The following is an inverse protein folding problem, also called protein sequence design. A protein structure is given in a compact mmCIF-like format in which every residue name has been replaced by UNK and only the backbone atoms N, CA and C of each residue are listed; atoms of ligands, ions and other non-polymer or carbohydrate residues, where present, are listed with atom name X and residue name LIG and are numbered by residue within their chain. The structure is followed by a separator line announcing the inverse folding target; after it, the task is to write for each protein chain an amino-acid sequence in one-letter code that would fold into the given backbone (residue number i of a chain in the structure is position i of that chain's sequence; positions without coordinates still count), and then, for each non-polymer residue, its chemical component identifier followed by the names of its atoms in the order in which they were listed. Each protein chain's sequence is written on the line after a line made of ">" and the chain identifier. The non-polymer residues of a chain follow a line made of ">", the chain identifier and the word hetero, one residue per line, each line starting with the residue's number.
data_IF_741237740766
#
_entry.id   IF_741237740766
#
_cell.length_a   1.000
_cell.length_b   1.000
_cell.length_c   1.000
_cell.angle_alpha   90.00
_cell.angle_beta   90.00
_cell.angle_gamma   90.00
#
_symmetry.space_group_name_H-M   'P 1'
#
loop_
_entity.id
_entity.type
_entity.pdbx_description
1 polymer ?
#
# COMPACT_ATOMS: atom_id res chain seq x y z
N UNK A 1 27.37 -20.75 28.95
CA UNK A 1 27.23 -19.45 28.09
C UNK A 1 26.32 -19.07 28.82
N UNK A 2 25.75 -17.43 29.08
CA UNK A 2 24.65 -17.37 29.39
C UNK A 2 23.30 -17.26 28.24
N UNK A 3 22.20 -17.04 28.70
CA UNK A 3 21.28 -17.49 27.94
C UNK A 3 20.73 -15.96 27.25
N UNK A 4 19.83 -16.24 26.40
CA UNK A 4 19.38 -14.92 25.66
C UNK A 4 19.00 -14.23 26.67
N UNK A 5 17.92 -14.74 27.62
CA UNK A 5 17.01 -13.79 28.86
C UNK A 5 18.12 -13.19 29.65
N UNK A 6 18.88 -14.58 30.24
CA UNK A 6 20.23 -13.59 31.07
C UNK A 6 21.09 -12.13 30.34
N UNK A 7 21.31 -12.14 29.09
CA UNK A 7 21.89 -10.63 28.55
C UNK A 7 20.63 -9.80 28.07
N UNK A 8 19.25 -9.90 27.45
CA UNK A 8 18.42 -9.41 27.74
C UNK A 8 17.77 -8.23 29.06
N UNK A 9 18.00 -9.09 30.55
CA UNK A 9 18.13 -8.49 31.91
C UNK A 9 19.47 -7.89 32.30
N UNK A 10 20.13 -8.40 31.72
CA UNK A 10 21.88 -7.55 32.07
C UNK A 10 21.65 -5.70 31.15
N UNK A 11 20.84 -5.91 30.22
CA UNK A 11 20.36 -4.61 29.58
C UNK A 11 19.56 -3.76 30.33
N UNK A 12 18.83 -4.41 30.58
CA UNK A 12 17.51 -3.71 31.58
C UNK A 12 18.01 -2.81 32.37
N UNK A 13 19.17 -3.51 33.43
CA UNK A 13 19.65 -2.82 34.39
C UNK A 13 20.61 -1.48 34.22
N UNK A 14 20.74 -1.09 32.87
CA UNK A 14 21.58 0.10 32.93
C UNK A 14 20.71 1.20 32.55
N UNK A 15 19.52 1.06 31.65
CA UNK A 15 18.31 1.63 31.49
C UNK A 15 17.42 1.92 31.94
N UNK A 16 17.61 1.83 33.49
CA UNK A 16 16.46 2.61 34.50
C UNK A 16 16.67 3.92 34.25
N UNK A 17 16.55 5.08 33.06
CA UNK A 17 16.23 6.03 32.78
C UNK A 17 15.24 6.64 31.89
N UNK A 18 13.92 6.63 31.64
CA UNK A 18 13.38 7.56 30.84
C UNK A 18 12.52 6.62 30.00
N UNK A 19 11.25 6.61 30.36
CA UNK A 19 10.31 6.04 28.80
C UNK A 19 10.16 4.96 28.76
N UNK A 20 10.38 3.91 29.30
CA UNK A 20 10.37 2.43 28.88
C UNK A 20 8.94 1.83 28.35
N UNK A 21 8.32 2.47 26.78
CA UNK A 21 7.19 1.43 26.17
C UNK A 21 7.73 -0.16 26.75
N UNK A 22 7.16 -0.54 27.42
CA UNK A 22 7.63 -2.46 27.88
C UNK A 22 8.48 -2.82 26.43
N UNK A 23 9.48 -3.43 26.98
CA UNK A 23 10.08 -4.32 25.61
C UNK A 23 9.32 -4.61 24.23
N UNK A 24 7.92 -5.26 24.68
CA UNK A 24 7.48 -5.70 23.51
C UNK A 24 7.31 -4.34 22.31
N UNK A 25 7.07 -3.88 22.86
CA UNK A 25 6.85 -1.88 21.99
C UNK A 25 8.24 -1.53 21.67
N UNK A 26 9.42 -1.77 21.42
CA UNK A 26 10.48 -1.36 21.32
C UNK A 26 11.04 -2.19 20.61
N UNK A 27 10.92 -3.75 20.48
CA UNK A 27 11.48 -4.96 19.57
C UNK A 27 10.30 -4.26 18.40
N UNK A 28 8.95 -4.38 18.92
CA UNK A 28 8.26 -4.30 17.91
C UNK A 28 8.20 -2.88 16.74
N UNK A 29 8.56 -2.03 17.02
CA UNK A 29 8.96 -0.29 16.57
C UNK A 29 10.14 -1.00 15.57
N UNK A 30 11.65 -1.67 16.07
CA UNK A 30 12.45 -1.50 15.54
C UNK A 30 12.41 -2.61 14.08
N UNK A 31 11.09 -3.94 15.22
CA UNK A 31 10.98 -4.91 13.79
C UNK A 31 10.25 -4.26 12.59
N UNK A 32 9.30 -2.84 12.79
CA UNK A 32 8.56 -2.17 11.63
C UNK A 32 9.17 -0.97 10.90
N UNK A 33 10.15 -0.93 12.04
CA UNK A 33 11.75 0.51 10.91
C UNK A 33 11.50 -0.56 10.02
N UNK A 34 12.67 -2.00 10.31
CA UNK A 34 13.57 -3.12 9.70
C UNK A 34 12.33 -3.17 8.11
N UNK A 35 11.25 -3.91 8.41
CA UNK A 35 10.10 -4.15 7.09
C UNK A 35 10.10 -2.91 6.52
N UNK A 36 9.76 -2.04 6.93
CA UNK A 36 9.70 -0.14 6.03
C UNK A 36 10.73 -0.16 5.46
N UNK A 37 12.22 -0.42 5.54
CA UNK A 37 13.29 0.04 5.34
C UNK A 37 13.53 -1.41 4.37
N UNK A 38 13.36 -2.53 4.28
CA UNK A 38 13.51 -3.43 3.29
C UNK A 38 12.40 -3.42 2.24
N UNK A 39 11.20 -2.85 2.22
CA UNK A 39 10.04 -2.70 1.43
C UNK A 39 10.50 -0.86 0.56
N UNK A 40 11.03 0.01 1.06
CA UNK A 40 11.44 1.06 0.37
C UNK A 40 12.68 0.78 -0.28
N UNK A 41 13.64 -0.18 -0.32
CA UNK A 41 14.42 -0.75 -0.61
C UNK A 41 14.33 -1.48 -2.22
N UNK A 42 13.04 -2.42 -1.76
CA UNK A 42 12.55 -3.40 -2.70
C UNK A 42 12.09 -2.31 -3.83
N UNK A 43 12.57 -2.25 -5.31
CA UNK A 43 11.57 -1.53 -6.04
C UNK A 43 10.58 -2.60 -7.27
N UNK A 44 9.85 -3.84 -5.99
CA UNK A 44 8.98 -4.47 -6.78
C UNK A 44 7.63 -4.40 -6.10
N UNK A 45 6.56 -5.43 -6.27
CA UNK A 45 5.13 -4.97 -6.41
C UNK A 45 4.98 -5.34 -4.83
N UNK A 46 3.75 -5.04 -3.99
CA UNK A 46 4.03 -5.60 -2.56
C UNK A 46 2.66 -5.88 -2.68
N UNK A 47 2.37 -7.42 -2.55
CA UNK A 47 1.04 -7.20 -2.69
C UNK A 47 -0.01 -6.84 -1.25
N UNK A 48 -1.13 -7.02 -1.20
CA UNK A 48 -2.35 -6.63 -0.25
C UNK A 48 -3.02 -7.92 -0.09
N UNK A 49 -3.53 -7.67 0.92
CA UNK A 49 -4.84 -8.22 1.11
C UNK A 49 -5.82 -7.38 0.79
N UNK A 50 -6.92 -8.38 -0.33
CA UNK A 50 -7.82 -7.80 -1.08
C UNK A 50 -9.71 -8.89 -0.86
N UNK A 51 -10.47 -8.42 -0.73
CA UNK A 51 -11.89 -8.92 -0.56
C UNK A 51 -12.28 -9.59 -1.61
N UNK A 52 -12.48 -11.07 -1.99
CA UNK A 52 -13.03 -12.04 -2.90
C UNK A 52 -11.49 -12.10 -3.92
N UNK A 53 -11.96 -12.24 -5.25
CA UNK A 53 -10.94 -12.99 -6.57
C UNK A 53 -10.40 -11.78 -7.11
N UNK A 54 -9.85 -10.34 -6.22
CA UNK A 54 -9.14 -9.51 -6.70
C UNK A 54 -7.67 -9.31 -6.14
N UNK A 55 -6.71 -9.14 -7.10
CA UNK A 55 -5.41 -9.36 -6.64
C UNK A 55 -5.18 -8.07 -6.81
N UNK A 56 -4.61 -6.96 -5.08
CA UNK A 56 -4.37 -5.86 -5.35
C UNK A 56 -2.73 -5.55 -5.24
N UNK A 57 -1.91 -4.80 -5.75
CA UNK A 57 -0.86 -4.52 -5.40
C UNK A 57 -0.37 -3.55 -5.62
N UNK A 58 0.89 -2.81 -4.92
CA UNK A 58 1.01 -1.30 -4.90
C UNK A 58 3.12 -1.51 -4.98
N UNK A 59 3.53 -0.15 -5.68
CA UNK A 59 4.70 -0.32 -5.62
C UNK A 59 5.38 1.59 -5.58
N UNK A 60 6.02 1.43 -4.82
CA UNK A 60 6.78 2.87 -4.74
C UNK A 60 7.53 3.20 -5.65
N UNK A 61 7.07 4.48 -5.86
CA UNK A 61 8.04 4.82 -7.23
C UNK A 61 9.04 5.96 -6.79
N UNK A 62 10.68 5.67 -7.18
CA UNK A 62 11.22 5.88 -7.01
C UNK A 62 11.86 7.76 -7.87
N UNK A 63 10.64 8.10 -7.91
CA UNK A 63 10.20 9.30 -8.79
C UNK A 63 10.78 10.88 -7.80
N UNK A 64 10.60 10.92 -6.64
CA UNK A 64 10.46 11.98 -5.26
C UNK A 64 8.70 12.00 -4.79
N UNK A 65 7.59 11.53 -5.95
CA UNK A 65 6.77 11.66 -5.63
C UNK A 65 6.03 10.69 -4.66
N UNK A 66 5.14 11.32 -3.31
CA UNK A 66 4.58 10.36 -2.55
C UNK A 66 3.30 9.49 -2.89
N UNK A 67 3.11 9.70 -4.13
CA UNK A 67 2.58 8.71 -4.82
C UNK A 67 2.63 7.31 -5.21
N UNK A 68 1.93 6.44 -4.70
CA UNK A 68 2.02 5.04 -4.93
C UNK A 68 1.74 4.45 -6.39
N UNK A 69 2.28 3.80 -7.20
CA UNK A 69 2.13 3.36 -8.28
C UNK A 69 0.86 1.96 -8.13
N UNK A 70 -0.30 1.67 -8.21
CA UNK A 70 -1.09 0.84 -7.92
C UNK A 70 -1.81 -0.25 -9.27
N UNK A 71 -1.84 -1.46 -8.67
CA UNK A 71 -2.17 -2.32 -9.91
C UNK A 71 -2.93 -2.62 -9.25
N UNK A 72 -4.40 -3.39 -10.07
CA UNK A 72 -5.42 -4.36 -9.47
C UNK A 72 -5.74 -5.53 -10.74
N UNK A 73 -6.13 -6.30 -10.11
CA UNK A 73 -5.92 -7.95 -11.48
C UNK A 73 -7.24 -8.41 -10.90
N UNK A 74 -8.23 -8.49 -11.79
CA UNK A 74 -9.47 -9.90 -11.74
C UNK A 74 -9.61 -10.49 -12.56
N UNK A 75 -10.13 -11.42 -12.00
CA UNK A 75 -10.79 -12.60 -13.15
C UNK A 75 -12.38 -12.26 -13.75
N UNK A 76 -12.45 -12.17 -15.29
CA UNK A 76 -13.54 -12.08 -15.97
C UNK A 76 -14.24 -13.26 -16.96
N UNK A 77 -15.14 -14.05 -16.69
CA UNK A 77 -15.29 -14.65 -17.66
C UNK A 77 -15.82 -13.66 -18.97
N UNK A 78 -15.26 -13.11 -19.43
CA UNK A 78 -15.56 -12.65 -21.04
C UNK A 78 -14.26 -12.70 -21.88
N UNK A 79 -14.72 -12.50 -23.22
CA UNK A 79 -13.69 -12.48 -24.12
C UNK A 79 -12.92 -10.82 -24.10
N UNK A 80 -11.57 -10.73 -23.99
CA UNK A 80 -11.17 -9.18 -24.05
C UNK A 80 -11.51 -7.93 -24.76
N UNK A 81 -12.21 -8.60 -25.86
CA UNK A 81 -12.67 -7.29 -26.68
C UNK A 81 -14.18 -6.71 -26.02
N UNK A 82 -14.91 -7.62 -25.30
CA UNK A 82 -16.44 -7.26 -24.82
C UNK A 82 -15.78 -6.76 -23.19
N UNK A 83 -14.84 -7.19 -22.62
CA UNK A 83 -14.54 -6.20 -21.85
C UNK A 83 -13.81 -4.82 -22.08
N UNK A 84 -13.26 -4.75 -23.06
CA UNK A 84 -12.56 -3.49 -23.40
C UNK A 84 -13.90 -2.67 -24.18
N UNK A 85 -14.63 -3.04 -24.56
CA UNK A 85 -16.08 -2.02 -25.44
C UNK A 85 -16.82 -1.92 -24.21
N UNK A 86 -16.98 -2.82 -23.22
CA UNK A 86 -17.58 -2.45 -22.08
C UNK A 86 -17.14 -1.08 -21.14
N UNK A 87 -15.89 -0.82 -20.82
CA UNK A 87 -14.86 0.22 -20.24
C UNK A 87 -15.03 1.56 -21.06
N UNK A 88 -14.87 1.10 -22.10
CA UNK A 88 -15.14 2.24 -23.48
C UNK A 88 -16.03 3.05 -23.45
N UNK A 89 -17.42 2.13 -23.78
CA UNK A 89 -18.59 2.68 -23.81
C UNK A 89 -19.59 3.06 -22.62
N UNK A 90 -19.10 2.59 -21.42
CA UNK A 90 -19.90 2.58 -20.18
C UNK A 90 -19.39 4.05 -19.83
N UNK A 91 -18.13 4.54 -20.05
CA UNK A 91 -17.54 5.81 -19.76
C UNK A 91 -17.81 6.69 -21.35
N UNK A 92 -18.79 6.30 -22.67
CA UNK A 92 -18.70 7.18 -23.64
C UNK A 92 -17.55 8.01 -24.41
N UNK A 93 -16.27 6.45 -24.27
CA UNK A 93 -14.67 6.75 -24.52
C UNK A 93 -14.81 7.15 -25.91
N UNK A 94 -15.20 7.48 -27.17
CA UNK A 94 -15.38 7.36 -28.38
C UNK A 94 -14.79 8.58 -28.63
N UNK A 95 -13.62 10.11 -28.19
CA UNK A 95 -13.10 10.84 -28.64
C UNK A 95 -11.48 10.66 -27.85
N UNK A 96 -10.99 11.83 -28.24
CA UNK A 96 -9.23 11.74 -27.84
C UNK A 96 -9.45 11.85 -26.78
N UNK A 97 -10.42 12.99 -26.07
CA UNK A 97 -10.46 13.87 -24.94
C UNK A 97 -11.37 13.53 -23.97
N UNK A 98 -11.65 13.08 -22.88
CA UNK A 98 -12.39 12.15 -21.79
C UNK A 98 -12.72 13.65 -20.52
N UNK A 99 -13.74 14.23 -20.10
CA UNK A 99 -13.89 14.82 -18.64
C UNK A 99 -15.01 13.91 -18.60
N UNK A 100 -14.76 13.29 -16.98
CA UNK A 100 -15.75 12.86 -16.08
C UNK A 100 -15.48 13.61 -14.78
N UNK A 101 -16.86 13.33 -13.76
CA UNK A 101 -16.46 13.26 -12.57
C UNK A 101 -16.93 12.46 -11.71
N UNK A 102 -16.74 11.65 -10.73
CA UNK A 102 -16.59 10.71 -9.72
C UNK A 102 -17.26 11.70 -8.01
N UNK A 103 -17.86 11.08 -7.57
CA UNK A 103 -18.73 11.18 -6.59
C UNK A 103 -17.67 10.47 -5.24
N UNK A 104 -16.41 11.42 -4.25
CA UNK A 104 -16.34 10.78 -3.22
C UNK A 104 -17.04 10.39 -1.79
N UNK A 105 -16.73 10.17 -1.16
CA UNK A 105 -17.85 9.38 0.40
C UNK A 105 -17.36 10.98 0.95
N UNK A 106 -18.83 10.83 1.54
CA UNK A 106 -18.59 12.57 2.37
C UNK A 106 -17.63 12.30 3.40
N UNK A 107 -17.44 13.44 4.14
CA UNK A 107 -17.65 14.95 3.04
C UNK A 107 -17.01 15.33 2.29
N UNK A 108 -16.12 14.54 1.74
CA UNK A 108 -15.25 14.76 0.58
C UNK A 108 -15.84 15.47 -0.66
N UNK A 109 -15.57 16.49 -1.62
CA UNK A 109 -16.49 17.18 -3.00
C UNK A 109 -15.43 16.08 -3.91
N UNK A 110 -16.91 15.94 -4.80
CA UNK A 110 -16.81 15.41 -6.08
C UNK A 110 -15.34 15.79 -7.09
N UNK A 111 -14.48 14.30 -7.32
CA UNK A 111 -13.09 15.28 -8.33
C UNK A 111 -13.71 14.30 -9.95
N UNK A 112 -13.16 15.89 -10.48
CA UNK A 112 -13.35 16.35 -11.91
C UNK A 112 -11.83 15.55 -12.57
N UNK A 113 -12.06 14.58 -13.67
CA UNK A 113 -10.86 14.37 -14.10
C UNK A 113 -11.18 14.63 -15.63
N UNK A 114 -10.30 15.10 -16.18
CA UNK A 114 -9.90 14.92 -17.75
C UNK A 114 -8.41 14.47 -18.02
N UNK A 115 -8.54 13.59 -19.05
CA UNK A 115 -7.89 12.39 -19.70
C UNK A 115 -7.78 12.60 -20.78
N UNK A 116 -6.49 12.23 -21.67
CA UNK A 116 -6.26 12.38 -22.91
C UNK A 116 -6.08 11.03 -23.37
#
# INVERSE_FOLDING_TARGET
>A
APTIEELCKRQHQEEEGEDEGSWPAFMEARLQGLLKESREKAKGWVSCQSTGNTELSYKKVGDGNPLRRWRVSVEVEAPPSVVLNRVLRERHLQTEVFQYVLNCMPPHPSRDFVVL
#
